data_IF_968044629092
#
_entry.id   IF_968044629092
#
_cell.length_a   1.000
_cell.length_b   1.000
_cell.length_c   1.000
_cell.angle_alpha   90.00
_cell.angle_beta   90.00
_cell.angle_gamma   90.00
#
_symmetry.space_group_name_H-M   'P 1'
#
loop_
_entity.id
_entity.type
_entity.pdbx_description
1 polymer ?
#
# COMPACT_ATOMS: atom_id res chain seq x y z
N UNK A 1 11.36 -26.04 1.89
CA UNK A 1 12.53 -25.21 1.31
C UNK A 1 11.65 -23.79 0.65
N UNK A 2 10.37 -23.65 0.78
CA UNK A 2 9.89 -22.37 0.57
C UNK A 2 10.20 -21.17 1.38
N UNK A 3 10.44 -21.73 2.64
CA UNK A 3 10.26 -20.60 3.67
C UNK A 3 11.34 -19.57 3.78
N UNK A 4 12.48 -20.43 3.05
CA UNK A 4 13.87 -19.42 3.19
C UNK A 4 13.86 -18.10 2.28
N UNK A 5 13.36 -18.66 1.13
CA UNK A 5 13.14 -17.85 -0.01
C UNK A 5 12.27 -15.99 -0.04
N UNK A 6 11.36 -16.90 0.70
CA UNK A 6 10.35 -15.28 1.57
C UNK A 6 10.75 -14.79 2.37
N UNK A 7 11.39 -15.17 3.56
CA UNK A 7 12.47 -14.82 4.41
C UNK A 7 13.80 -13.79 3.72
N UNK A 8 14.32 -14.31 2.80
CA UNK A 8 15.44 -13.35 2.08
C UNK A 8 15.29 -12.34 1.58
N UNK A 9 14.09 -12.59 0.74
CA UNK A 9 12.96 -11.32 0.15
C UNK A 9 12.98 -10.26 0.90
N UNK A 10 12.00 -10.25 1.99
CA UNK A 10 11.66 -9.09 2.43
C UNK A 10 12.93 -8.33 3.07
N UNK A 11 13.87 -9.19 3.14
CA UNK A 11 15.40 -8.15 3.71
C UNK A 11 15.64 -7.57 2.35
N UNK A 12 15.72 -8.09 1.26
CA UNK A 12 16.52 -8.17 -0.16
C UNK A 12 15.70 -6.42 -0.41
N UNK A 13 14.43 -6.29 -0.63
CA UNK A 13 13.66 -5.05 -0.79
C UNK A 13 14.22 -3.72 0.32
N UNK A 14 13.86 -4.28 1.43
CA UNK A 14 14.47 -3.04 2.50
C UNK A 14 15.78 -2.66 2.43
N UNK A 15 16.80 -3.75 1.87
CA UNK A 15 18.36 -2.84 1.93
C UNK A 15 19.01 -2.76 0.18
N UNK A 16 18.01 -3.01 -0.67
CA UNK A 16 18.57 -2.65 -2.28
C UNK A 16 17.38 -1.49 -2.83
N UNK A 17 16.59 -1.58 -2.13
CA UNK A 17 15.23 -0.16 -2.79
C UNK A 17 15.79 1.11 -2.55
N UNK A 18 16.31 1.26 -1.03
CA UNK A 18 16.21 2.33 -0.83
C UNK A 18 17.51 3.21 -1.12
N UNK A 19 18.27 2.86 -1.51
CA UNK A 19 19.80 3.43 -1.86
C UNK A 19 19.70 4.52 -2.78
N UNK A 20 18.29 4.39 -4.36
CA UNK A 20 18.28 5.57 -5.31
C UNK A 20 16.55 5.30 -4.97
N UNK A 21 16.41 5.86 -6.49
CA UNK A 21 15.50 6.56 -7.18
C UNK A 21 14.82 5.19 -7.80
N UNK A 22 13.60 4.50 -7.85
CA UNK A 22 13.45 3.88 -8.22
C UNK A 22 12.20 3.94 -9.00
N UNK A 23 12.54 3.59 -10.29
CA UNK A 23 11.31 3.72 -11.14
C UNK A 23 10.55 2.33 -11.22
N UNK A 24 9.05 2.29 -10.78
CA UNK A 24 8.44 1.46 -10.39
C UNK A 24 6.77 1.09 -11.34
N UNK A 25 6.36 -0.23 -11.26
CA UNK A 25 4.57 0.01 -11.56
C UNK A 25 4.21 -0.51 -9.99
N UNK A 26 3.20 0.46 -9.43
CA UNK A 26 2.61 0.05 -8.51
C UNK A 26 1.28 0.08 -8.92
N UNK A 27 0.60 -1.18 -7.94
CA UNK A 27 -0.51 -1.84 -8.19
C UNK A 27 -0.77 -1.13 -6.86
N UNK A 28 -1.94 -0.23 -6.69
CA UNK A 28 -2.93 0.33 -5.22
C UNK A 28 -3.69 -0.76 -4.63
N UNK A 29 -3.38 -0.93 -3.50
CA UNK A 29 -4.07 -2.29 -2.95
C UNK A 29 -5.32 -1.19 -2.05
N UNK A 30 -5.10 -0.56 -1.44
CA UNK A 30 -5.86 0.44 -0.32
C UNK A 30 -5.34 1.93 -0.55
N UNK A 31 -6.65 2.54 -0.16
CA UNK A 31 -6.09 4.24 -0.07
C UNK A 31 -7.31 4.95 1.02
N UNK A 32 -6.63 6.17 1.57
CA UNK A 32 -7.42 6.69 2.28
C UNK A 32 -8.46 7.76 1.96
N UNK A 33 -7.96 7.70 0.50
CA UNK A 33 -8.44 9.01 -1.00
C UNK A 33 -7.77 10.27 -0.70
N UNK A 34 -6.99 10.38 0.30
CA UNK A 34 -6.33 11.55 0.35
C UNK A 34 -4.83 11.37 0.51
N UNK A 35 -4.27 11.13 1.16
CA UNK A 35 -2.62 11.65 1.10
C UNK A 35 -1.99 10.07 1.75
N UNK A 36 -2.57 8.99 1.93
CA UNK A 36 -2.22 7.67 2.04
C UNK A 36 -2.47 6.61 0.97
N UNK A 37 -1.72 5.62 0.16
CA UNK A 37 -1.66 4.94 -0.19
C UNK A 37 -1.05 3.92 -0.26
N UNK A 38 -1.71 2.63 0.01
CA UNK A 38 -0.87 1.23 -0.06
C UNK A 38 -0.92 0.97 -1.02
N UNK A 39 0.09 0.13 -1.71
CA UNK A 39 0.33 -0.72 -2.76
C UNK A 39 1.25 -1.50 -2.55
N UNK A 40 1.54 -2.34 -4.02
CA UNK A 40 2.33 -3.61 -4.41
C UNK A 40 2.77 -2.94 -5.46
N UNK A 41 4.05 -3.23 -5.25
CA UNK A 41 5.15 -3.34 -6.46
C UNK A 41 5.50 -4.35 -7.13
N UNK A 42 4.85 -3.98 -8.73
CA UNK A 42 5.12 -5.88 -9.26
C UNK A 42 6.23 -5.43 -10.17
N UNK A 43 6.76 -4.42 -10.38
CA UNK A 43 7.75 -4.56 -11.60
C UNK A 43 8.36 -3.37 -11.40
N UNK A 44 9.88 -3.03 -11.32
CA UNK A 44 11.08 -2.61 -11.09
C UNK A 44 12.09 -2.16 -12.60
N UNK A 45 11.69 -1.42 -12.86
CA UNK A 45 12.52 -0.58 -14.29
C UNK A 45 12.46 -1.88 -15.09
N UNK A 46 10.86 -2.15 -15.68
CA UNK A 46 10.09 -2.49 -16.22
C UNK A 46 10.23 -4.05 -16.09
N UNK A 47 11.20 -4.82 -15.76
CA UNK A 47 11.51 -5.94 -14.71
C UNK A 47 10.49 -6.65 -14.12
N UNK A 48 9.32 -7.80 -13.72
CA UNK A 48 8.66 -8.44 -12.81
C UNK A 48 9.62 -8.32 -12.00
N UNK A 49 8.31 -7.89 -10.47
CA UNK A 49 9.54 -8.53 -9.24
C UNK A 49 8.35 -9.51 -8.57
N UNK A 50 8.72 -10.66 -8.68
CA UNK A 50 7.99 -11.28 -7.74
C UNK A 50 8.73 -12.35 -6.85
N UNK A 51 8.17 -12.07 -5.66
CA UNK A 51 6.69 -11.74 -5.15
C UNK A 51 6.76 -10.46 -5.12
N UNK A 52 5.60 -9.71 -5.21
CA UNK A 52 5.01 -8.49 -5.43
C UNK A 52 5.69 -7.48 -3.61
N UNK A 53 6.18 -6.57 -4.02
CA UNK A 53 6.85 -6.08 -2.39
C UNK A 53 5.37 -4.87 -2.03
N UNK A 54 5.26 -4.91 -0.98
CA UNK A 54 4.26 -3.97 -0.61
C UNK A 54 4.82 -2.74 0.04
N UNK A 55 4.17 -1.55 -0.30
CA UNK A 55 4.75 -0.41 0.03
C UNK A 55 3.70 0.50 0.64
N UNK A 56 4.23 1.71 1.59
CA UNK A 56 2.92 2.73 2.04
C UNK A 56 3.45 4.00 1.55
N UNK A 57 2.52 4.58 0.70
CA UNK A 57 2.92 5.59 0.26
C UNK A 57 2.15 7.16 1.10
N UNK A 58 3.04 8.41 1.54
CA UNK A 58 2.57 9.11 2.54
C UNK A 58 2.50 10.44 1.94
N UNK A 59 1.60 11.41 1.92
CA UNK A 59 1.65 12.37 2.16
C UNK A 59 1.35 13.26 1.25
N UNK A 60 0.86 12.45 -0.01
CA UNK A 60 0.88 13.33 -1.16
C UNK A 60 -0.40 12.95 -2.29
N UNK A 61 -1.22 13.76 -2.62
CA UNK A 61 -2.18 13.59 -3.50
C UNK A 61 -2.11 12.87 -4.84
N UNK A 62 -2.25 12.12 -5.69
CA UNK A 62 -2.10 11.39 -6.89
C UNK A 62 -3.26 12.52 -7.83
N UNK A 63 -2.82 12.60 -9.03
CA UNK A 63 -3.76 13.54 -10.06
C UNK A 63 -5.04 13.09 -10.14
N UNK A 64 -5.12 12.15 -10.14
CA UNK A 64 -6.88 11.38 -9.93
C UNK A 64 -7.06 10.87 -8.80
N UNK A 65 -8.46 10.57 -9.18
CA UNK A 65 -9.34 9.65 -8.20
C UNK A 65 -8.93 8.46 -7.67
N UNK A 66 -8.37 7.60 -6.98
CA UNK A 66 -7.48 6.88 -6.43
C UNK A 66 -8.35 5.88 -6.10
N UNK A 67 -8.52 4.30 -6.58
CA UNK A 67 -9.40 3.20 -5.70
C UNK A 67 -8.19 2.25 -5.99
N UNK A 68 -8.38 0.89 -5.20
CA UNK A 68 -7.86 -0.35 -4.96
C UNK A 68 -7.93 -1.35 -6.64
N UNK A 69 -6.47 -1.67 -6.82
CA UNK A 69 -6.34 -2.32 -7.91
C UNK A 69 -6.03 -1.82 -9.78
N UNK A 70 -6.12 0.15 -9.26
CA UNK A 70 -4.91 0.78 -10.18
C UNK A 70 -4.19 0.37 -10.47
N UNK A 71 -3.01 0.79 -11.50
CA UNK A 71 -1.73 0.84 -12.15
C UNK A 71 -1.61 1.63 -12.12
N UNK A 72 0.04 1.91 -11.70
CA UNK A 72 0.85 3.02 -11.63
C UNK A 72 2.23 3.41 -12.04
N UNK A 73 2.50 4.03 -13.07
CA UNK A 73 3.78 4.58 -13.26
C UNK A 73 4.42 5.60 -12.49
N UNK A 74 5.45 4.71 -11.53
CA UNK A 74 6.03 6.17 -10.47
C UNK A 74 7.33 5.78 -10.11
N UNK A 75 7.89 7.23 -9.74
CA UNK A 75 9.18 7.06 -9.57
C UNK A 75 9.36 7.46 -8.35
N UNK A 76 9.76 6.74 -7.27
CA UNK A 76 9.58 5.95 -6.03
C UNK A 76 11.12 6.50 -5.23
N UNK A 77 10.75 7.13 -4.62
CA UNK A 77 11.86 7.49 -3.06
C UNK A 77 11.69 6.75 -1.72
N UNK A 78 12.20 5.65 -1.86
CA UNK A 78 11.40 4.85 -0.60
C UNK A 78 12.69 4.33 0.04
N UNK A 79 12.43 4.04 1.52
CA UNK A 79 13.09 3.73 3.08
C UNK A 79 12.48 2.17 3.49
N UNK A 80 12.75 1.48 3.72
CA UNK A 80 12.91 0.61 4.81
C UNK A 80 12.08 1.05 5.71
N UNK A 81 11.14 0.32 6.34
CA UNK A 81 10.14 0.38 7.60
C UNK A 81 11.65 0.24 8.33
N UNK A 82 12.03 0.95 9.41
CA UNK A 82 12.80 0.71 10.47
C UNK A 82 12.34 1.47 11.59
N UNK A 83 12.58 0.79 12.82
CA UNK A 83 11.93 1.53 14.01
C UNK A 83 12.69 0.78 14.87
N UNK A 84 12.75 1.46 15.93
CA UNK A 84 13.33 1.13 17.20
C UNK A 84 12.10 0.59 17.91
N UNK A 85 12.36 -0.64 19.02
CA UNK A 85 11.78 -0.96 20.16
C UNK A 85 10.74 0.29 20.87
N UNK A 86 9.39 0.77 20.66
CA UNK A 86 8.93 1.59 21.29
C UNK A 86 9.07 1.42 23.03
N UNK A 87 8.74 2.05 24.05
CA UNK A 87 8.94 1.53 25.42
C UNK A 87 7.77 0.18 26.20
N UNK A 88 6.58 0.45 25.05
CA UNK A 88 5.65 -0.41 25.53
C UNK A 88 6.45 -1.90 24.31
N UNK A 89 7.44 -2.09 23.85
CA UNK A 89 7.65 -3.16 23.80
C UNK A 89 7.22 -3.55 21.98
N UNK A 90 6.88 -2.72 21.17
CA UNK A 90 6.54 -2.73 19.70
C UNK A 90 7.42 -2.73 18.92
N UNK A 91 8.14 -4.10 17.80
CA UNK A 91 8.61 -3.73 16.82
C UNK A 91 7.73 -3.36 15.48
N UNK A 92 7.82 -2.50 15.32
CA UNK A 92 6.93 -2.02 13.87
C UNK A 92 8.09 -2.46 12.92
N UNK A 93 8.92 -3.01 13.14
CA UNK A 93 9.50 -3.90 11.98
C UNK A 93 9.22 -5.11 11.32
N UNK A 94 8.94 -5.98 12.17
CA UNK A 94 8.19 -7.17 12.94
C UNK A 94 6.83 -7.22 12.17
N UNK A 95 6.18 -5.71 12.76
CA UNK A 95 4.69 -5.34 12.03
C UNK A 95 4.92 -5.35 10.78
N UNK A 96 5.51 -4.52 10.07
CA UNK A 96 5.55 -4.09 8.72
C UNK A 96 5.98 -5.42 8.04
N UNK A 97 6.74 -6.11 8.33
CA UNK A 97 6.46 -7.86 7.39
C UNK A 97 5.89 -8.51 7.89
N UNK A 98 5.18 -8.60 8.78
CA UNK A 98 3.87 -9.40 9.34
C UNK A 98 2.72 -8.74 7.85
N UNK A 99 2.83 -7.09 8.01
CA UNK A 99 1.81 -6.36 7.29
C UNK A 99 1.95 -6.73 5.63
N UNK A 100 3.37 -7.51 5.11
CA UNK A 100 4.01 -7.63 4.01
C UNK A 100 4.24 -6.11 3.40
N UNK A 101 4.14 -5.11 4.57
CA UNK A 101 4.38 -4.00 3.94
C UNK A 101 6.23 -3.17 4.59
N UNK A 102 7.62 -3.55 4.00
CA UNK A 102 8.36 -3.45 4.19
C UNK A 102 9.25 -2.31 4.05
N UNK A 103 8.54 -1.60 2.90
CA UNK A 103 8.48 -0.08 2.13
C UNK A 103 7.68 0.73 2.91
N UNK A 104 8.41 1.90 3.68
CA UNK A 104 7.43 3.47 3.32
C UNK A 104 8.15 4.43 2.20
N UNK A 105 7.54 5.19 1.54
CA UNK A 105 8.28 6.18 0.52
C UNK A 105 7.27 7.35 0.67
N UNK A 106 7.87 7.78 -0.58
CA UNK A 106 6.62 9.28 -1.25
C UNK A 106 6.99 8.65 -2.87
N UNK A 107 6.24 9.11 -3.62
CA UNK A 107 6.48 9.76 -5.08
C UNK A 107 7.52 10.57 -5.80
N UNK A 108 7.95 10.75 -6.29
CA UNK A 108 8.58 12.35 -7.52
C UNK A 108 7.38 12.57 -8.51
N UNK A 109 7.49 11.04 -9.28
CA UNK A 109 6.16 11.63 -10.02
C UNK A 109 5.38 9.89 -10.30
N UNK A 110 3.96 10.39 -10.68
CA UNK A 110 2.95 9.54 -10.84
C UNK A 110 2.39 9.76 -12.04
N UNK A 111 2.26 8.63 -13.11
CA UNK A 111 1.19 8.35 -14.01
C UNK A 111 0.64 6.97 -13.79
N UNK A 112 -1.08 6.99 -14.13
CA UNK A 112 -1.54 6.26 -14.73
C UNK A 112 -1.33 5.28 -15.52
N UNK A 113 -1.60 4.19 -15.23
CA UNK A 113 -0.95 3.35 -16.87
C UNK A 113 -2.58 2.63 -17.14
N UNK A 114 -3.20 1.86 -15.65
CA UNK A 114 -4.41 1.55 -16.02
C UNK A 114 -5.03 2.06 -14.67
N UNK A 115 -6.62 2.93 -14.83
CA UNK A 115 -7.28 3.94 -14.01
C UNK A 115 -8.41 2.60 -13.56
N UNK A 116 -8.46 1.85 -14.16
CA UNK A 116 -9.58 0.52 -13.74
C UNK A 116 -9.45 -0.02 -12.57
N UNK A 117 -10.79 0.66 -11.22
CA UNK A 117 -10.51 -0.57 -10.51
C UNK A 117 -10.88 -1.74 -10.66
N UNK A 118 -10.52 -2.73 -9.46
CA UNK A 118 -10.73 -3.65 -9.04
C UNK A 118 -12.04 -4.09 -9.01
N UNK A 119 -12.42 -5.41 -9.23
CA UNK A 119 -14.19 -5.68 -9.04
C UNK A 119 -14.67 -5.11 -7.12
N UNK A 120 -13.81 -5.91 -6.71
CA UNK A 120 -13.62 -5.51 -5.17
C UNK A 120 -13.48 -4.14 -5.28
N UNK A 121 -12.43 -3.43 -5.80
CA UNK A 121 -12.89 -2.04 -5.23
C UNK A 121 -14.30 -1.23 -5.83
N UNK A 122 -14.67 -1.64 -7.04
CA UNK A 122 -16.06 -1.37 -7.97
C UNK A 122 -17.07 -1.65 -6.54
N UNK A 123 -17.42 -2.89 -6.07
CA UNK A 123 -17.85 -3.23 -5.08
C UNK A 123 -18.00 -2.65 -3.58
N UNK A 124 -16.81 -2.30 -2.99
CA UNK A 124 -17.43 -1.59 -1.94
C UNK A 124 -17.28 0.11 -2.74
N UNK A 125 -16.75 0.55 -3.12
CA UNK A 125 -17.27 2.29 -3.69
C UNK A 125 -18.81 2.29 -4.02
N UNK A 126 -19.58 1.12 -4.69
CA UNK A 126 -21.23 0.93 -4.74
C UNK A 126 -21.50 0.55 -3.14
N UNK A 127 -21.19 0.00 -2.59
CA UNK A 127 -21.76 0.07 -1.24
C UNK A 127 -21.70 0.58 -0.21
N UNK A 128 -20.62 1.98 -0.73
CA UNK A 128 -20.23 3.13 0.31
C UNK A 128 -21.34 3.74 -0.64
N UNK A 129 -21.57 4.04 -1.65
CA UNK A 129 -22.43 5.33 -1.91
C UNK A 129 -24.08 4.60 -1.28
N UNK A 130 -24.20 3.42 -1.38
CA UNK A 130 -25.84 2.86 -0.78
C UNK A 130 -25.40 3.47 0.73
N UNK A 131 -24.26 2.97 1.39
CA UNK A 131 -24.35 3.08 2.74
C UNK A 131 -24.29 4.82 3.60
N UNK A 132 -24.08 5.47 2.39
CA UNK A 132 -23.99 7.11 2.75
C UNK A 132 -25.20 7.52 3.52
N UNK A 133 -25.84 7.27 3.94
CA UNK A 133 -26.95 8.02 4.44
C UNK A 133 -26.67 7.30 5.95
N UNK A 134 -26.24 6.11 6.14
CA UNK A 134 -26.62 5.35 7.50
C UNK A 134 -24.96 6.38 8.51
N UNK A 135 -25.10 6.53 9.43
CA UNK A 135 -24.05 6.97 10.36
C UNK A 135 -22.99 6.32 10.86
N UNK A 136 -23.42 4.36 11.11
CA UNK A 136 -23.12 3.46 11.37
C UNK A 136 -21.77 2.98 10.24
N UNK A 137 -22.08 3.39 9.00
CA UNK A 137 -21.59 3.07 8.08
C UNK A 137 -20.14 2.76 7.47
N UNK A 138 -19.50 3.56 8.28
CA UNK A 138 -17.55 2.85 8.50
C UNK A 138 -17.40 2.19 9.37
N UNK A 139 -18.49 1.58 10.25
CA UNK A 139 -18.54 0.17 11.17
C UNK A 139 -18.79 -1.05 10.13
N UNK A 140 -19.92 -0.48 9.59
CA UNK A 140 -20.66 -1.76 8.96
C UNK A 140 -19.36 -2.32 7.88
N UNK A 141 -18.78 -1.27 7.00
CA UNK A 141 -17.77 -1.48 5.97
C UNK A 141 -16.20 -2.20 6.86
N UNK A 142 -15.45 -1.56 8.13
CA UNK A 142 -14.59 -2.43 9.11
C UNK A 142 -15.34 -3.30 9.18
N UNK A 143 -16.02 -4.13 9.49
CA UNK A 143 -16.55 -5.41 10.14
C UNK A 143 -17.56 -6.16 9.02
N UNK A 144 -17.95 -5.61 8.21
CA UNK A 144 -18.49 -6.32 7.06
C UNK A 144 -17.12 -6.91 5.71
N UNK A 145 -16.43 -6.00 5.03
CA UNK A 145 -15.44 -6.01 4.18
C UNK A 145 -14.16 -5.87 4.65
N UNK A 146 -13.74 -6.01 5.98
CA UNK A 146 -12.50 -5.96 6.66
C UNK A 146 -11.51 -4.32 6.36
N UNK A 147 -11.93 -3.13 5.57
CA UNK A 147 -11.97 -2.18 5.73
C UNK A 147 -11.23 -1.25 6.84
N UNK A 148 -10.14 -1.77 7.34
CA UNK A 148 -9.21 -1.13 8.87
C UNK A 148 -9.32 0.23 8.87
N UNK A 149 -8.74 0.49 7.21
CA UNK A 149 -7.84 1.86 7.47
C UNK A 149 -8.92 3.21 7.83
N UNK A 150 -10.34 3.26 7.91
CA UNK A 150 -11.12 4.12 8.27
C UNK A 150 -11.58 4.03 9.61
N UNK A 151 -11.37 2.94 10.68
CA UNK A 151 -11.26 3.16 12.00
C UNK A 151 -10.69 4.05 12.59
N UNK A 152 -10.36 5.10 12.48
CA UNK A 152 -9.48 6.31 13.20
C UNK A 152 -10.27 6.54 13.76
N UNK A 153 -10.85 6.60 15.29
CA UNK A 153 -11.17 7.03 16.30
C UNK A 153 -10.82 8.13 16.37
N UNK A 154 -12.02 9.41 15.98
CA UNK A 154 -12.18 10.66 16.34
C UNK A 154 -11.91 10.84 18.18
#
# INVERSE_FOLDING_TARGET
MWGIFAARQAIWAGNVLPAATQEATVVITATDHMTTHYGRITHLRGKPLFPAVGIVLHGQYLPTEVCAGQQWAMTLKVRAVHGQLNEGGFDSQRYALAQHQPLIGRFLQAKAINPECSLRGRYLDSLRATLAPYPWQQVILALGMGERERCRRR
#
